data_IF_681791630835
#
_entry.id   IF_681791630835
#
_cell.length_a   1.000
_cell.length_b   1.000
_cell.length_c   1.000
_cell.angle_alpha   90.00
_cell.angle_beta   90.00
_cell.angle_gamma   90.00
#
_symmetry.space_group_name_H-M   'P 1'
#
loop_
_entity.id
_entity.type
_entity.pdbx_description
1 polymer ?
#
# COMPACT_ATOMS: atom_id res chain seq x y z
N UNK A 1 6.65 -8.68 30.69
CA UNK A 1 8.03 -8.93 30.36
C UNK A 1 8.26 -8.87 28.87
N UNK A 2 8.53 -7.59 28.60
CA UNK A 2 8.43 -7.48 27.30
C UNK A 2 9.92 -8.76 26.86
N UNK A 3 9.61 -9.52 26.11
CA UNK A 3 10.67 -10.94 25.57
C UNK A 3 11.92 -10.03 24.97
N UNK A 4 13.00 -9.99 25.68
CA UNK A 4 14.42 -9.13 25.34
C UNK A 4 14.22 -10.28 23.73
N UNK A 5 14.05 -9.45 22.80
CA UNK A 5 13.84 -9.78 21.67
C UNK A 5 15.74 -10.08 21.45
N UNK A 6 15.25 -11.54 20.19
CA UNK A 6 17.02 -11.56 20.01
C UNK A 6 16.94 -11.06 18.46
N UNK A 7 18.34 -10.76 18.59
CA UNK A 7 18.80 -10.09 17.48
C UNK A 7 18.63 -10.82 15.99
N UNK A 8 18.38 -10.28 15.00
CA UNK A 8 17.97 -10.89 13.78
C UNK A 8 19.46 -11.05 13.55
N UNK A 9 19.38 -12.52 12.88
CA UNK A 9 20.46 -12.72 11.86
C UNK A 9 21.08 -12.91 10.58
N UNK A 10 19.70 -12.53 9.88
CA UNK A 10 19.65 -12.17 8.36
C UNK A 10 18.53 -10.92 7.89
N UNK A 11 18.37 -10.68 6.79
CA UNK A 11 17.58 -10.21 6.03
C UNK A 11 17.22 -10.98 5.19
N UNK A 12 15.68 -11.30 4.69
CA UNK A 12 15.22 -12.45 3.71
C UNK A 12 14.39 -11.96 2.69
N UNK A 13 14.39 -11.42 1.55
CA UNK A 13 13.38 -11.37 0.74
C UNK A 13 12.28 -12.64 0.51
N UNK A 14 11.07 -12.56 0.79
CA UNK A 14 10.37 -13.43 0.80
C UNK A 14 9.57 -13.74 -0.26
N UNK A 15 9.76 -14.27 -1.73
CA UNK A 15 9.20 -14.15 -2.65
C UNK A 15 7.58 -14.61 -2.57
N UNK A 16 6.73 -14.14 -2.54
CA UNK A 16 5.10 -15.04 -2.35
C UNK A 16 4.35 -15.36 -3.30
N UNK A 17 5.02 -14.68 -4.40
CA UNK A 17 4.20 -14.72 -5.84
C UNK A 17 4.35 -15.81 -6.56
N UNK A 18 3.78 -16.60 -7.23
CA UNK A 18 3.81 -17.59 -8.73
C UNK A 18 5.09 -17.02 -9.34
N UNK A 19 4.87 -15.44 -9.88
CA UNK A 19 5.89 -14.77 -11.11
C UNK A 19 6.21 -12.85 -10.19
N UNK A 20 6.98 -13.00 -9.67
CA UNK A 20 7.83 -11.45 -9.46
C UNK A 20 8.15 -10.68 -11.03
N UNK A 21 7.79 -9.52 -11.58
CA UNK A 21 8.52 -8.84 -12.73
C UNK A 21 10.01 -8.54 -12.45
N UNK A 22 10.56 -8.67 -13.26
CA UNK A 22 12.16 -8.33 -13.21
C UNK A 22 12.88 -7.60 -12.21
N UNK A 23 12.27 -6.21 -13.29
CA UNK A 23 12.25 -4.94 -12.25
C UNK A 23 11.72 -4.60 -10.32
N UNK A 24 10.43 -5.23 -10.14
CA UNK A 24 10.47 -5.12 -8.63
C UNK A 24 11.30 -5.89 -8.12
N UNK A 25 11.40 -7.47 -8.84
CA UNK A 25 12.64 -8.31 -7.93
C UNK A 25 13.96 -7.27 -7.55
N UNK A 26 14.48 -6.67 -8.61
CA UNK A 26 15.59 -6.03 -8.09
C UNK A 26 15.29 -5.31 -7.44
N UNK A 27 13.94 -4.29 -7.64
CA UNK A 27 14.02 -2.56 -6.36
C UNK A 27 13.62 -3.62 -4.72
N UNK A 28 12.99 -4.69 -4.45
CA UNK A 28 13.16 -5.56 -3.68
C UNK A 28 14.07 -6.10 -3.19
N UNK A 29 15.00 -6.53 -3.89
CA UNK A 29 15.81 -6.90 -3.19
C UNK A 29 17.21 -5.89 -3.01
N UNK A 30 17.11 -4.87 -3.31
CA UNK A 30 17.79 -3.17 -2.76
C UNK A 30 16.83 -2.61 -1.64
N UNK A 31 16.07 -2.88 -1.89
CA UNK A 31 15.14 -2.67 -0.18
C UNK A 31 15.77 -3.55 0.72
N UNK A 32 15.62 -5.02 0.47
CA UNK A 32 16.22 -5.69 1.54
C UNK A 32 17.69 -5.75 2.02
N UNK A 33 18.45 -5.27 1.12
CA UNK A 33 20.01 -4.73 1.72
C UNK A 33 19.70 -3.76 2.31
N UNK A 34 19.19 -2.26 1.80
CA UNK A 34 18.85 -1.35 2.57
C UNK A 34 18.51 -1.65 4.22
N UNK A 35 17.68 -2.52 4.50
CA UNK A 35 17.05 -2.91 5.97
C UNK A 35 17.87 -3.75 6.66
N UNK A 36 19.24 -4.78 5.76
CA UNK A 36 19.99 -5.39 6.53
C UNK A 36 20.89 -4.35 6.73
N UNK A 37 21.49 -3.74 6.21
CA UNK A 37 22.56 -2.53 7.00
C UNK A 37 21.66 -1.88 7.92
N UNK A 38 20.66 -1.29 8.29
CA UNK A 38 19.83 -0.67 8.96
C UNK A 38 20.08 -1.90 10.33
N UNK A 39 19.38 -3.08 9.90
CA UNK A 39 19.51 -3.96 10.94
C UNK A 39 20.82 -4.71 11.50
N UNK A 40 22.00 -3.98 10.88
CA UNK A 40 23.39 -4.86 10.92
C UNK A 40 23.90 -6.14 11.27
N UNK A 41 22.58 -6.65 9.99
CA UNK A 41 23.08 -7.98 9.49
C UNK A 41 23.18 -8.32 7.93
N UNK A 42 23.18 -9.20 7.28
CA UNK A 42 23.89 -9.47 5.86
C UNK A 42 22.61 -10.11 4.99
N UNK A 43 21.91 -9.71 4.13
CA UNK A 43 20.78 -10.25 3.43
C UNK A 43 21.30 -11.61 2.38
N UNK A 44 20.59 -12.36 2.79
CA UNK A 44 20.48 -13.70 2.44
C UNK A 44 19.92 -14.20 1.62
N UNK A 45 20.09 -15.29 0.79
CA UNK A 45 18.84 -15.94 -0.21
C UNK A 45 18.48 -16.97 0.69
N UNK A 46 17.10 -16.94 0.31
CA UNK A 46 16.12 -18.46 0.97
C UNK A 46 17.20 -20.35 0.80
N UNK A 47 16.78 -20.27 1.61
CA UNK A 47 17.68 -21.81 2.15
C UNK A 47 16.63 -22.82 2.11
N UNK A 48 16.39 -23.58 1.40
CA UNK A 48 15.67 -25.16 1.63
C UNK A 48 16.21 -25.98 2.75
N UNK A 49 17.16 -25.66 3.36
CA UNK A 49 17.26 -26.77 4.22
C UNK A 49 17.30 -25.72 5.46
N UNK A 50 16.58 -24.35 5.58
CA UNK A 50 16.42 -23.49 6.69
C UNK A 50 16.21 -24.09 7.90
N UNK A 51 17.01 -23.67 9.14
CA UNK A 51 16.77 -24.05 10.31
C UNK A 51 15.77 -23.41 10.89
N UNK A 52 14.84 -24.49 11.46
CA UNK A 52 13.41 -23.54 12.76
C UNK A 52 13.99 -22.83 13.40
N UNK A 53 15.28 -22.57 14.09
CA UNK A 53 15.68 -21.73 14.63
C UNK A 53 16.87 -20.20 14.23
N UNK A 54 16.50 -19.77 12.82
CA UNK A 54 17.28 -18.79 11.94
C UNK A 54 16.49 -17.84 12.26
N UNK A 55 16.79 -17.00 13.45
CA UNK A 55 16.00 -15.45 13.44
C UNK A 55 15.87 -14.24 12.33
N UNK A 56 15.48 -14.40 11.08
CA UNK A 56 15.00 -13.90 9.89
C UNK A 56 14.30 -12.78 10.11
N UNK A 57 14.51 -11.46 9.42
CA UNK A 57 13.55 -10.46 8.97
C UNK A 57 13.27 -10.85 7.77
N UNK A 58 12.13 -10.76 7.18
CA UNK A 58 11.25 -10.92 6.39
C UNK A 58 11.39 -9.94 5.40
N UNK A 59 11.21 -9.51 4.00
CA UNK A 59 10.61 -8.75 3.55
C UNK A 59 9.73 -9.72 2.11
N UNK A 60 8.64 -9.59 2.48
CA UNK A 60 7.30 -10.16 2.16
C UNK A 60 7.20 -8.96 0.32
N UNK A 61 6.66 -10.12 -0.81
CA UNK A 61 6.82 -9.49 -1.97
C UNK A 61 5.03 -9.39 -1.62
N UNK A 62 4.28 -9.85 -0.70
CA UNK A 62 2.77 -9.47 -0.87
C UNK A 62 2.53 -9.38 0.44
N UNK A 63 1.28 -8.59 1.11
CA UNK A 63 1.14 -8.89 2.75
C UNK A 63 0.53 -10.74 2.84
N UNK A 64 1.23 -10.87 4.39
CA UNK A 64 1.05 -12.16 4.06
C UNK A 64 -0.18 -12.77 3.93
N UNK A 65 -0.76 -13.89 3.97
CA UNK A 65 -1.97 -14.15 4.50
C UNK A 65 -1.98 -15.93 5.23
N UNK A 66 -2.24 -15.88 6.07
CA UNK A 66 -2.27 -17.15 6.54
C UNK A 66 -1.09 -16.78 8.02
N UNK A 67 -1.45 -16.63 9.23
CA UNK A 67 -0.36 -16.45 10.40
C UNK A 67 0.17 -17.65 10.81
N UNK A 68 -0.93 -19.22 10.63
CA UNK A 68 -0.24 -20.56 11.09
C UNK A 68 0.51 -20.75 10.42
N UNK A 69 0.70 -20.47 9.11
CA UNK A 69 1.28 -20.61 8.07
C UNK A 69 3.18 -20.04 8.49
N UNK A 70 2.87 -19.05 8.48
CA UNK A 70 4.27 -18.16 8.34
C UNK A 70 4.53 -17.92 9.75
N UNK A 71 4.27 -18.22 11.10
CA UNK A 71 4.57 -18.73 12.68
C UNK A 71 5.35 -19.93 12.40
N UNK A 72 5.41 -20.63 11.46
CA UNK A 72 6.24 -22.09 11.27
C UNK A 72 8.18 -21.46 10.91
N UNK A 73 7.44 -19.92 10.06
CA UNK A 73 8.66 -19.37 9.74
C UNK A 73 9.35 -18.30 10.85
N UNK A 74 8.84 -18.50 11.88
CA UNK A 74 9.33 -17.52 13.15
C UNK A 74 8.35 -15.92 12.91
N UNK A 75 7.70 -16.22 11.53
CA UNK A 75 7.05 -14.40 11.87
C UNK A 75 5.70 -14.48 13.12
N UNK A 76 5.91 -13.79 13.88
CA UNK A 76 5.06 -13.56 14.90
C UNK A 76 5.00 -12.23 14.95
N UNK A 77 5.65 -11.24 14.59
CA UNK A 77 4.79 -9.71 15.48
C UNK A 77 5.18 -8.37 14.07
N UNK A 78 5.46 -7.29 13.98
CA UNK A 78 6.01 -6.32 13.07
C UNK A 78 7.69 -6.45 13.31
N UNK A 79 8.23 -6.99 13.85
CA UNK A 79 9.74 -7.08 14.23
C UNK A 79 10.18 -8.11 13.30
N UNK A 80 9.36 -9.08 12.79
CA UNK A 80 9.60 -10.09 11.77
C UNK A 80 9.55 -10.10 10.37
N UNK A 81 9.11 -9.09 10.08
CA UNK A 81 8.79 -8.60 8.63
C UNK A 81 8.58 -7.17 8.37
N UNK A 82 9.28 -6.60 7.04
CA UNK A 82 8.82 -5.02 6.17
C UNK A 82 7.80 -5.36 5.49
N UNK A 83 6.78 -4.76 6.07
CA UNK A 83 5.27 -5.32 5.41
C UNK A 83 4.16 -5.75 6.58
N UNK A 84 3.02 -6.35 6.02
CA UNK A 84 2.27 -6.37 6.70
C UNK A 84 1.41 -8.05 6.89
N UNK A 85 0.74 -8.30 7.88
CA UNK A 85 0.11 -9.95 7.72
C UNK A 85 -1.28 -9.92 8.19
N UNK A 86 -2.22 -10.75 7.21
CA UNK A 86 -3.71 -10.56 7.83
C UNK A 86 -3.79 -12.24 7.59
N UNK A 87 -5.32 -12.01 8.33
CA UNK A 87 -5.80 -13.73 7.75
C UNK A 87 -6.32 -14.49 7.15
N UNK A 88 -7.24 -13.27 6.20
CA UNK A 88 -7.60 -13.91 4.91
C UNK A 88 -7.34 -13.12 3.82
N UNK A 89 -7.72 -13.93 2.56
CA UNK A 89 -6.75 -13.03 1.28
C UNK A 89 -7.73 -11.46 0.91
N UNK A 90 -8.80 -11.11 1.18
CA UNK A 90 -9.36 -10.15 0.80
C UNK A 90 -8.82 -9.02 1.72
N UNK A 91 -8.64 -9.39 2.97
CA UNK A 91 -7.97 -8.15 3.46
C UNK A 91 -6.71 -7.81 3.23
N UNK A 92 -5.91 -8.28 2.25
CA UNK A 92 -4.77 -7.85 1.65
C UNK A 92 -4.71 -7.44 0.66
N UNK A 93 -5.83 -6.74 0.38
CA UNK A 93 -6.63 -5.81 -0.82
C UNK A 93 -7.50 -4.56 -0.35
N UNK A 94 -7.93 -3.69 -1.54
CA UNK A 94 -8.91 -2.97 -1.42
C UNK A 94 -10.14 -3.17 -1.10
N UNK A 95 -10.33 -4.74 -1.32
CA UNK A 95 -12.06 -5.19 -0.85
C UNK A 95 -12.75 -4.78 0.34
N UNK A 96 -11.83 -4.25 1.62
CA UNK A 96 -11.91 -4.17 2.58
C UNK A 96 -12.61 -2.77 2.83
N UNK A 97 -12.13 -1.83 1.92
CA UNK A 97 -12.73 -0.31 2.21
C UNK A 97 -14.02 -0.23 2.26
N UNK A 98 -14.78 -0.76 1.97
CA UNK A 98 -16.96 -0.73 1.38
C UNK A 98 -17.69 -1.86 1.95
N UNK A 99 -18.43 -1.65 2.82
CA UNK A 99 -19.25 -2.43 2.95
C UNK A 99 -20.05 -3.17 2.01
N UNK A 100 -21.14 -4.45 2.13
CA UNK A 100 -21.64 -4.93 1.49
C UNK A 100 -23.24 -4.22 1.20
N UNK A 101 -23.65 -4.58 -0.20
CA UNK A 101 -25.01 -4.31 -0.22
C UNK A 101 -25.78 -4.93 0.65
N UNK A 102 -27.00 -5.04 1.09
CA UNK A 102 -27.50 -5.58 2.00
C UNK A 102 -28.06 -7.00 1.17
N UNK A 103 -28.33 -8.13 2.33
CA UNK A 103 -28.12 -9.47 1.89
C UNK A 103 -27.20 -10.15 0.95
N UNK A 104 -25.99 -9.62 1.06
CA UNK A 104 -24.58 -10.35 0.07
C UNK A 104 -24.21 -11.60 0.34
N UNK A 105 -23.73 -12.08 -0.79
CA UNK A 105 -22.45 -13.44 -0.04
C UNK A 105 -20.96 -12.57 0.02
N UNK A 106 -20.50 -13.15 1.18
CA UNK A 106 -19.11 -12.94 1.73
C UNK A 106 -18.43 -14.36 2.05
N UNK A 107 -16.74 -14.41 1.79
CA UNK A 107 -16.59 -15.09 2.05
C UNK A 107 -16.32 -15.22 3.58
N UNK A 108 -15.40 -16.28 4.39
CA UNK A 108 -15.23 -16.48 5.57
C UNK A 108 -14.34 -14.76 6.30
N UNK A 109 -14.55 -14.69 7.13
CA UNK A 109 -13.70 -13.93 8.17
C UNK A 109 -14.46 -12.44 7.20
N UNK A 110 -15.36 -12.31 6.60
CA UNK A 110 -16.04 -11.00 6.32
C UNK A 110 -16.68 -10.51 7.33
N UNK A 111 -16.30 -9.06 7.56
CA UNK A 111 -17.33 -8.65 8.83
C UNK A 111 -17.49 -6.91 8.23
N UNK A 112 -18.50 -6.44 8.41
CA UNK A 112 -19.15 -5.17 8.23
C UNK A 112 -18.41 -4.09 9.02
N UNK A 113 -18.22 -4.42 10.41
CA UNK A 113 -17.84 -3.63 11.57
C UNK A 113 -16.08 -2.82 11.36
N UNK A 114 -15.66 -2.88 10.38
CA UNK A 114 -14.88 -2.30 10.17
C UNK A 114 -14.99 -1.14 8.63
N UNK A 115 -16.04 -1.47 8.08
CA UNK A 115 -16.60 -0.21 7.12
C UNK A 115 -17.60 0.54 8.15
N UNK A 116 -17.94 0.15 8.75
CA UNK A 116 -18.83 0.83 10.26
C UNK A 116 -18.18 1.84 10.94
N UNK A 117 -16.88 1.75 11.49
CA UNK A 117 -16.11 1.99 11.63
C UNK A 117 -15.27 3.58 10.77
N UNK A 118 -14.93 2.74 10.14
CA UNK A 118 -13.48 3.95 8.91
C UNK A 118 -14.71 4.69 8.22
N UNK A 119 -16.10 4.63 7.89
CA UNK A 119 -17.29 5.38 7.50
C UNK A 119 -16.49 6.81 6.51
N UNK A 120 -16.29 7.60 7.77
CA UNK A 120 -15.56 9.12 7.79
C UNK A 120 -14.44 9.03 6.72
N UNK A 121 -13.60 7.87 6.71
CA UNK A 121 -12.26 7.70 6.06
C UNK A 121 -12.68 7.42 4.93
N UNK A 122 -14.22 6.57 4.33
CA UNK A 122 -14.22 5.70 2.83
C UNK A 122 -14.69 6.81 1.98
N UNK A 123 -14.65 6.85 0.80
CA UNK A 123 -15.94 7.06 -0.66
C UNK A 123 -17.12 6.25 -0.26
N UNK A 124 -18.26 6.67 -1.15
CA UNK A 124 -19.18 5.61 -1.00
C UNK A 124 -18.89 4.87 -1.90
N UNK A 125 -19.03 3.47 -1.90
CA UNK A 125 -19.09 2.36 -2.36
C UNK A 125 -19.75 1.18 -1.61
N UNK A 126 -19.40 0.16 -2.52
CA UNK A 126 -19.67 -1.31 -2.12
C UNK A 126 -18.36 -2.53 -2.02
N UNK A 127 -18.05 -3.07 -1.74
CA UNK A 127 -17.42 -4.38 -1.58
C UNK A 127 -18.62 -5.56 -2.03
N UNK A 128 -17.88 -6.53 -2.71
CA UNK A 128 -19.17 -7.61 -3.38
C UNK A 128 -18.03 -8.86 -3.91
N UNK A 129 -18.74 -9.96 -3.43
CA UNK A 129 -18.31 -11.14 -3.78
C UNK A 129 -18.54 -12.27 -4.97
N UNK A 130 -19.87 -11.59 -5.55
CA UNK A 130 -20.59 -12.55 -6.68
C UNK A 130 -21.09 -11.24 -7.87
N UNK A 131 -21.04 -12.13 -8.73
CA UNK A 131 -21.60 -11.07 -9.88
C UNK A 131 -23.23 -10.42 -9.68
N UNK A 132 -23.86 -11.35 -9.26
CA UNK A 132 -25.29 -11.01 -8.79
C UNK A 132 -25.26 -10.13 -8.25
N UNK A 133 -24.18 -9.77 -6.73
CA UNK A 133 -23.74 -8.42 -5.94
C UNK A 133 -23.34 -7.29 -6.98
N UNK A 134 -22.31 -7.35 -7.37
CA UNK A 134 -21.90 -6.30 -8.88
C UNK A 134 -23.24 -5.73 -9.03
N UNK A 135 -24.06 -6.44 -9.27
CA UNK A 135 -25.60 -5.53 -10.26
C UNK A 135 -25.83 -5.24 -9.32
N UNK A 136 -26.54 -5.55 -8.20
CA UNK A 136 -27.47 -4.63 -7.06
C UNK A 136 -26.72 -3.66 -6.64
N UNK A 137 -25.06 -3.30 -6.57
CA UNK A 137 -24.47 -2.24 -5.74
C UNK A 137 -24.78 -1.33 -7.29
N UNK A 138 -24.47 -1.49 -8.41
CA UNK A 138 -23.89 -0.72 -9.38
C UNK A 138 -25.62 0.07 -9.35
N UNK A 139 -26.57 -0.94 -9.48
CA UNK A 139 -28.01 -0.39 -9.57
C UNK A 139 -28.08 0.98 -8.03
N UNK A 140 -27.28 0.60 -7.26
CA UNK A 140 -27.70 1.32 -6.16
C UNK A 140 -27.09 2.77 -6.63
N UNK A 141 -25.78 2.38 -6.47
CA UNK A 141 -24.58 3.70 -6.81
C UNK A 141 -24.72 4.61 -7.81
N UNK A 142 -25.10 4.11 -9.39
CA UNK A 142 -25.55 4.38 -10.38
C UNK A 142 -26.54 5.53 -10.33
N UNK A 143 -27.64 5.92 -8.97
CA UNK A 143 -28.50 6.35 -8.63
C UNK A 143 -27.90 7.85 -8.84
N UNK A 144 -27.07 8.17 -7.68
CA UNK A 144 -25.99 9.39 -7.83
C UNK A 144 -24.88 9.84 -8.75
N UNK A 145 -24.45 8.98 -9.36
CA UNK A 145 -23.75 9.19 -10.57
C UNK A 145 -22.77 7.99 -11.24
N UNK A 146 -21.56 8.95 -11.42
CA UNK A 146 -20.89 7.61 -12.31
C UNK A 146 -20.11 6.83 -11.18
N UNK A 147 -20.03 5.04 -11.45
CA UNK A 147 -19.49 4.58 -10.59
C UNK A 147 -17.90 3.72 -11.24
N UNK A 148 -16.63 3.72 -10.49
CA UNK A 148 -15.40 3.47 -10.26
C UNK A 148 -15.17 1.93 -10.07
N UNK A 149 -14.93 0.97 -11.40
CA UNK A 149 -15.01 -0.47 -10.69
C UNK A 149 -13.85 -0.86 -10.25
N UNK A 150 -13.24 -1.84 -9.27
CA UNK A 150 -11.56 -1.51 -8.84
C UNK A 150 -11.80 -3.22 -8.71
N UNK A 151 -10.86 -4.24 -9.84
CA UNK A 151 -10.55 -5.01 -9.36
C UNK A 151 -9.37 -5.02 -8.60
N UNK A 152 -9.63 -5.96 -7.20
CA UNK A 152 -9.37 -5.78 -6.06
C UNK A 152 -7.40 -6.02 -6.13
N UNK A 153 -7.21 -7.36 -7.21
CA UNK A 153 -5.63 -7.68 -7.10
C UNK A 153 -5.09 -6.23 -8.05
N UNK A 154 -6.11 -5.55 -9.17
CA UNK A 154 -4.69 -4.88 -9.70
C UNK A 154 -4.38 -3.52 -9.00
N UNK A 155 -3.08 -3.44 -9.29
CA UNK A 155 -2.26 -2.56 -8.86
C UNK A 155 -2.08 -1.38 -9.76
N UNK A 156 -1.28 0.10 -8.95
CA UNK A 156 -1.22 0.92 -9.73
C UNK A 156 -2.11 1.91 -10.80
N UNK A 157 -3.37 1.55 -10.40
CA UNK A 157 -4.62 1.97 -10.95
C UNK A 157 -5.05 1.27 -12.47
N UNK A 158 -4.21 0.04 -12.43
CA UNK A 158 -4.53 -0.53 -14.31
C UNK A 158 -5.62 -1.26 -13.67
N UNK A 159 -6.21 -1.42 -15.06
CA UNK A 159 -8.01 -2.09 -14.68
C UNK A 159 -8.89 -1.35 -13.69
N UNK A 160 -9.09 -0.41 -13.28
CA UNK A 160 -9.87 0.58 -12.99
C UNK A 160 -10.72 1.04 -14.33
N UNK A 161 -12.33 1.38 -14.02
CA UNK A 161 -13.45 1.40 -15.40
C UNK A 161 -14.12 2.15 -14.62
N UNK A 162 -14.56 3.41 -15.05
CA UNK A 162 -15.99 4.31 -15.12
C UNK A 162 -16.80 3.71 -15.69
N UNK A 163 -17.94 3.75 -15.13
CA UNK A 163 -19.38 2.99 -15.69
C UNK A 163 -20.32 4.00 -15.37
N UNK A 164 -21.02 4.30 -16.96
CA UNK A 164 -22.13 5.27 -16.22
C UNK A 164 -23.87 4.29 -16.42
N UNK A 165 -23.73 3.48 -16.62
CA UNK A 165 -24.93 3.17 -16.97
C UNK A 165 -24.58 1.30 -16.34
N UNK A 166 -25.84 0.27 -15.80
CA UNK A 166 -25.90 -0.65 -15.40
C UNK A 166 -25.55 -1.82 -16.38
N UNK A 167 -25.45 -1.18 -18.05
CA UNK A 167 -24.96 -2.15 -19.40
C UNK A 167 -23.50 -2.30 -19.37
N UNK A 168 -22.81 -1.24 -18.55
CA UNK A 168 -20.89 -1.06 -19.04
C UNK A 168 -20.52 -2.24 -18.17
N UNK A 169 -21.39 -2.82 -17.03
CA UNK A 169 -20.70 -3.82 -16.42
C UNK A 169 -21.26 -4.87 -16.79
N UNK A 170 -21.77 -5.37 -17.69
CA UNK A 170 -21.61 -6.79 -18.00
C UNK A 170 -20.36 -7.51 -18.96
N UNK A 171 -19.51 -6.62 -20.00
CA UNK A 171 -18.58 -7.42 -20.40
C UNK A 171 -17.62 -7.17 -18.88
N UNK A 172 -17.23 -6.51 -18.02
CA UNK A 172 -16.80 -6.45 -16.90
C UNK A 172 -16.74 -7.91 -15.98
N UNK A 173 -18.14 -8.20 -15.75
CA UNK A 173 -18.34 -9.10 -15.10
C UNK A 173 -18.30 -10.46 -16.00
N UNK A 174 -18.38 -10.68 -17.18
CA UNK A 174 -18.28 -11.52 -18.28
C UNK A 174 -16.93 -12.17 -17.93
N UNK A 175 -15.77 -11.41 -17.82
CA UNK A 175 -14.55 -11.35 -17.80
C UNK A 175 -13.94 -11.97 -16.97
N UNK A 176 -14.80 -11.82 -15.68
CA UNK A 176 -14.04 -12.15 -14.50
C UNK A 176 -14.97 -13.70 -13.66
N UNK A 177 -13.47 -14.45 -13.65
CA UNK A 177 -13.47 -15.92 -12.65
C UNK A 177 -14.17 -15.61 -11.38
N UNK A 178 -15.36 -16.57 -11.77
CA UNK A 178 -16.29 -16.67 -10.05
C UNK A 178 -15.78 -16.82 -8.87
N UNK A 179 -14.64 -17.74 -9.19
CA UNK A 179 -14.20 -18.45 -7.67
C UNK A 179 -13.31 -17.34 -7.18
N UNK A 180 -12.10 -16.71 -8.18
CA UNK A 180 -11.46 -15.34 -7.82
C UNK A 180 -12.28 -14.28 -7.09
N UNK A 181 -13.48 -14.00 -7.64
CA UNK A 181 -14.41 -13.08 -7.85
C UNK A 181 -15.20 -13.22 -5.67
N UNK A 182 -15.01 -14.14 -5.73
CA UNK A 182 -15.87 -14.90 -4.28
C UNK A 182 -14.73 -15.36 -3.49
N UNK A 183 -13.22 -15.00 -3.47
CA UNK A 183 -12.19 -15.30 -2.78
C UNK A 183 -11.62 -13.55 -2.41
N UNK A 184 -11.81 -13.00 -3.05
CA UNK A 184 -10.95 -11.76 -3.66
C UNK A 184 -12.07 -10.27 -3.20
N UNK A 185 -12.74 -10.55 -4.11
CA UNK A 185 -14.30 -9.94 -4.19
C UNK A 185 -13.69 -8.82 -5.32
N UNK A 186 -14.29 -7.89 -5.39
CA UNK A 186 -14.95 -6.65 -6.61
C UNK A 186 -14.94 -5.11 -5.57
N UNK A 187 -14.60 -3.90 -5.92
CA UNK A 187 -14.91 -3.03 -4.77
C UNK A 187 -15.86 -2.19 -6.30
N UNK A 188 -16.70 -1.38 -6.31
CA UNK A 188 -17.68 -0.26 -6.66
C UNK A 188 -17.51 0.93 -5.81
N UNK A 189 -17.57 1.93 -6.55
CA UNK A 189 -17.42 2.97 -5.25
C UNK A 189 -17.69 4.56 -6.60
N UNK A 190 -18.17 5.61 -5.55
CA UNK A 190 -18.23 6.27 -6.70
C UNK A 190 -17.15 7.33 -7.53
N UNK A 191 -17.04 7.45 -8.55
CA UNK A 191 -16.26 8.05 -9.12
C UNK A 191 -16.23 9.44 -8.56
N UNK A 192 -14.40 10.34 -9.24
CA UNK A 192 -14.17 11.37 -8.36
C UNK A 192 -13.37 12.36 -9.94
N UNK A 193 -13.94 13.83 -9.80
CA UNK A 193 -13.60 14.42 -10.85
C UNK A 193 -12.12 15.25 -10.29
N UNK A 194 -11.61 15.71 -10.79
CA UNK A 194 -9.87 16.21 -10.33
C UNK A 194 -9.28 15.70 -9.16
N UNK A 195 -8.53 14.48 -9.30
CA UNK A 195 -8.26 14.04 -8.31
C UNK A 195 -7.24 13.96 -7.87
N UNK A 196 -6.63 14.37 -6.72
CA UNK A 196 -5.85 14.22 -6.02
C UNK A 196 -5.06 13.37 -5.68
N UNK A 197 -4.43 12.73 -5.38
CA UNK A 197 -3.86 11.35 -4.36
C UNK A 197 -2.92 11.55 -3.71
N UNK A 198 -2.95 11.24 -2.08
CA UNK A 198 -2.09 11.49 -1.22
C UNK A 198 -1.96 10.02 -0.81
N UNK A 199 -0.08 9.77 -0.68
CA UNK A 199 0.08 8.85 0.38
C UNK A 199 0.21 9.43 2.03
N UNK A 200 -0.22 7.99 2.66
CA UNK A 200 -0.04 8.72 4.26
C UNK A 200 0.45 7.06 4.67
N UNK A 201 1.27 6.94 5.42
CA UNK A 201 1.81 6.15 5.71
C UNK A 201 3.19 6.06 7.19
N UNK A 202 3.25 4.81 7.57
CA UNK A 202 4.13 4.52 8.64
C UNK A 202 5.08 3.52 8.53
N UNK A 203 6.17 3.72 8.59
CA UNK A 203 7.13 2.30 8.88
C UNK A 203 7.53 2.24 10.64
N UNK A 204 7.82 0.92 11.02
CA UNK A 204 8.46 0.35 12.04
C UNK A 204 9.43 -0.77 11.77
N UNK A 205 10.50 -0.08 11.92
CA UNK A 205 11.99 -1.14 12.14
C UNK A 205 12.56 -0.62 12.50
N UNK A 206 14.04 -1.32 13.37
CA UNK A 206 15.22 -1.39 14.11
C UNK A 206 14.83 -0.31 15.15
N UNK A 207 13.91 -0.31 15.76
CA UNK A 207 13.50 0.65 17.00
C UNK A 207 12.90 1.94 16.82
N UNK A 208 12.89 2.40 15.12
CA UNK A 208 12.52 3.62 14.82
C UNK A 208 11.17 3.53 14.26
N UNK A 209 10.51 4.89 14.56
CA UNK A 209 9.24 4.88 13.51
C UNK A 209 9.00 6.00 12.80
N UNK A 210 8.60 6.19 11.45
CA UNK A 210 9.00 7.42 10.79
C UNK A 210 7.39 7.11 10.36
N UNK A 211 6.13 8.03 10.41
CA UNK A 211 5.54 8.96 9.92
C UNK A 211 5.70 9.45 8.73
N UNK A 212 4.61 9.51 7.34
CA UNK A 212 4.46 10.41 6.38
C UNK A 212 3.26 11.09 5.66
N UNK A 213 3.00 11.87 5.36
CA UNK A 213 1.92 12.21 3.99
C UNK A 213 3.12 12.67 2.98
N UNK A 214 2.26 12.78 2.13
CA UNK A 214 2.98 13.11 0.64
C UNK A 214 1.97 12.93 -1.09
N UNK A 215 2.41 13.96 -1.40
CA UNK A 215 1.29 13.80 -2.83
C UNK A 215 2.00 12.96 -3.83
N UNK A 216 1.28 11.85 -4.78
CA UNK A 216 1.42 11.25 -5.63
C UNK A 216 1.44 11.93 -7.10
N UNK A 217 1.96 11.47 -7.76
CA UNK A 217 2.41 11.87 -9.38
C UNK A 217 2.23 11.16 -9.86
N UNK A 218 1.36 11.08 -11.20
CA UNK A 218 1.54 10.45 -12.72
C UNK A 218 2.36 10.41 -13.04
N UNK A 219 2.52 9.50 -14.37
CA UNK A 219 3.54 9.51 -15.41
C UNK A 219 2.71 8.76 -16.55
N UNK A 220 3.80 8.78 -17.78
CA UNK A 220 3.19 8.04 -19.32
C UNK A 220 3.87 6.76 -19.50
N UNK A 221 2.92 5.79 -19.17
CA UNK A 221 4.15 4.15 -20.11
C UNK A 221 4.30 4.67 -21.15
N UNK A 222 4.88 3.89 -21.97
CA UNK A 222 5.02 4.00 -23.35
C UNK A 222 3.79 3.37 -24.25
N UNK A 223 2.84 2.56 -23.55
CA UNK A 223 1.49 3.11 -24.34
C UNK A 223 0.58 4.45 -24.24
N UNK A 224 1.07 5.29 -23.53
CA UNK A 224 0.65 7.04 -23.05
C UNK A 224 -0.80 6.85 -21.95
N UNK A 225 -0.35 5.12 -21.15
CA UNK A 225 -1.30 5.49 -20.28
C UNK A 225 -1.11 6.32 -19.37
N UNK A 226 -1.74 6.93 -18.55
CA UNK A 226 -1.46 7.68 -17.08
C UNK A 226 -1.04 6.71 -15.76
N UNK A 227 -0.16 6.17 -14.96
CA UNK A 227 0.12 5.64 -14.53
C UNK A 227 0.63 5.80 -12.99
N UNK A 228 0.96 5.37 -11.62
CA UNK A 228 1.80 5.96 -10.75
C UNK A 228 2.98 6.45 -11.27
N UNK A 229 3.78 7.41 -10.92
CA UNK A 229 4.94 7.65 -11.29
C UNK A 229 5.44 8.28 -9.99
N UNK A 230 5.08 7.83 -8.67
CA UNK A 230 6.03 8.41 -7.85
C UNK A 230 5.53 9.24 -6.41
N UNK A 231 6.06 9.18 -5.51
CA UNK A 231 5.46 10.08 -4.57
C UNK A 231 6.50 11.38 -3.89
N UNK A 232 6.22 12.61 -3.63
CA UNK A 232 6.89 13.46 -3.08
C UNK A 232 6.35 13.24 -1.25
N UNK A 233 7.28 12.90 -0.55
CA UNK A 233 7.11 12.35 0.88
C UNK A 233 7.65 13.69 1.81
N UNK A 234 6.73 13.81 2.82
CA UNK A 234 7.47 14.77 4.34
C UNK A 234 7.46 13.72 5.03
N UNK A 235 8.43 13.29 5.29
CA UNK A 235 8.87 11.77 6.45
C UNK A 235 9.10 13.14 8.34
N UNK A 236 8.49 12.40 9.28
CA UNK A 236 9.05 12.73 10.21
C UNK A 236 9.31 11.63 11.15
N UNK A 237 10.26 12.15 12.14
CA UNK A 237 10.39 10.80 13.29
C UNK A 237 9.28 11.11 14.39
N UNK A 238 9.03 9.52 14.15
CA UNK A 238 7.90 9.66 15.34
C UNK A 238 6.33 9.02 14.51
N UNK A 239 5.36 8.78 15.54
CA UNK A 239 3.89 8.31 15.08
C UNK A 239 3.26 9.16 14.04
N UNK A 240 1.87 8.99 14.02
CA UNK A 240 0.94 9.96 13.08
C UNK A 240 0.50 11.26 13.70
N UNK A 241 0.61 11.15 15.14
CA UNK A 241 0.44 12.49 16.10
C UNK A 241 1.47 13.31 15.97
N UNK A 242 3.08 12.58 15.77
CA UNK A 242 4.01 13.98 15.61
C UNK A 242 3.69 14.31 14.01
N UNK A 243 3.54 13.66 12.89
CA UNK A 243 3.20 13.87 11.97
C UNK A 243 2.47 15.10 11.61
N UNK A 244 0.85 14.85 12.76
CA UNK A 244 -0.24 15.90 12.93
C UNK A 244 0.39 17.35 13.28
N UNK A 245 1.47 17.42 14.01
CA UNK A 245 1.57 18.55 14.35
C UNK A 245 2.72 19.48 13.38
N UNK A 246 3.00 19.03 12.32
CA UNK A 246 3.43 19.76 11.40
C UNK A 246 1.90 21.14 11.00
N UNK A 247 2.48 21.89 10.23
CA UNK A 247 2.01 22.93 9.74
C UNK A 247 1.14 22.52 8.12
N UNK A 248 0.34 21.84 8.59
CA UNK A 248 -0.80 21.23 7.53
C UNK A 248 -1.75 22.18 7.05
N UNK A 249 -1.77 21.81 5.98
CA UNK A 249 -3.27 22.16 5.71
C UNK A 249 -4.30 21.57 5.82
N UNK A 250 -5.77 22.02 5.82
CA UNK A 250 -6.70 21.39 6.52
C UNK A 250 -6.89 19.98 5.69
N UNK A 251 -6.41 19.82 4.70
CA UNK A 251 -7.25 18.60 3.44
C UNK A 251 -5.91 17.79 3.72
N UNK A 252 -4.88 18.24 4.16
CA UNK A 252 -3.80 17.37 4.32
C UNK A 252 -3.76 16.46 5.83
N UNK A 253 -4.42 17.43 6.63
CA UNK A 253 -5.18 16.95 8.28
C UNK A 253 -5.99 16.24 8.04
N UNK A 254 -7.15 16.31 7.19
CA UNK A 254 -8.31 15.18 7.21
C UNK A 254 -7.01 13.88 6.56
N UNK A 255 -6.69 14.17 5.83
CA UNK A 255 -5.98 12.83 4.63
C UNK A 255 -5.09 11.84 6.19
N UNK A 256 -4.76 12.31 6.68
CA UNK A 256 -4.19 11.61 7.85
C UNK A 256 -4.92 11.11 8.71
N UNK A 257 -5.89 11.76 9.38
CA UNK A 257 -6.80 11.31 10.07
C UNK A 257 -7.18 10.60 9.93
N UNK A 258 -8.02 10.69 8.25
CA UNK A 258 -8.38 8.83 7.18
C UNK A 258 -7.64 8.44 7.40
N UNK A 259 -6.93 8.33 7.31
CA UNK A 259 -5.58 6.96 7.57
C UNK A 259 -5.56 6.61 8.92
N UNK A 260 -5.85 7.40 9.66
CA UNK A 260 -5.78 6.55 11.08
C UNK A 260 -6.72 5.97 11.45
N UNK A 261 -7.73 6.58 10.79
CA UNK A 261 -9.18 5.97 11.14
C UNK A 261 -9.13 4.45 10.68
N UNK A 262 -9.01 4.36 9.37
CA UNK A 262 -8.46 3.19 8.60
C UNK A 262 -7.85 2.11 8.85
N UNK A 263 -6.57 2.86 9.86
CA UNK A 263 -5.48 1.71 10.26
C UNK A 263 -6.46 1.51 11.49
N UNK A 264 -7.12 2.20 12.42
CA UNK A 264 -7.66 1.87 13.84
C UNK A 264 -8.71 0.76 13.16
N UNK A 265 -9.85 0.77 12.55
CA UNK A 265 -10.66 -0.09 12.09
C UNK A 265 -10.12 -1.69 11.33
N UNK A 266 -8.85 -1.40 11.11
CA UNK A 266 -8.48 -2.65 10.51
C UNK A 266 -7.67 -3.69 11.86
N UNK A 267 -6.73 -2.55 12.85
CA UNK A 267 -6.39 -3.31 14.21
C UNK A 267 -7.76 -3.79 14.66
N UNK A 268 -8.42 -3.20 15.10
CA UNK A 268 -9.71 -3.89 16.04
C UNK A 268 -10.52 -4.32 15.50
N UNK A 269 -10.71 -4.80 13.90
CA UNK A 269 -11.49 -5.87 13.55
C UNK A 269 -10.98 -6.60 12.30
N UNK A 270 -9.58 -7.19 12.17
CA UNK A 270 -8.85 -7.81 11.55
C UNK A 270 -8.06 -8.41 12.74
N UNK A 271 -8.08 -9.57 13.12
CA UNK A 271 -7.52 -10.76 14.21
C UNK A 271 -6.51 -11.27 13.43
N UNK A 272 -5.33 -10.97 13.99
CA UNK A 272 -3.88 -11.23 13.26
C UNK A 272 -3.17 -10.25 12.80
N UNK A 273 -3.76 -8.97 12.15
CA UNK A 273 -3.15 -8.28 11.93
C UNK A 273 -2.20 -7.73 12.33
N UNK A 274 -0.94 -7.66 11.29
CA UNK A 274 0.17 -6.77 11.71
C UNK A 274 0.63 -6.10 11.09
N UNK A 275 1.28 -5.24 10.84
CA UNK A 275 2.16 -4.65 9.77
C UNK A 275 3.48 -3.26 10.24
N UNK A 276 4.12 -3.88 9.96
CA UNK A 276 5.23 -2.63 10.19
C UNK A 276 5.45 -1.64 8.93
N UNK A 277 5.17 -2.41 7.96
CA UNK A 277 4.69 -0.93 6.96
C UNK A 277 3.29 -1.07 6.62
N UNK A 278 3.08 0.25 6.51
CA UNK A 278 1.72 0.54 5.88
C UNK A 278 1.95 2.01 5.19
N UNK A 279 1.32 1.84 3.96
CA UNK A 279 0.76 2.97 3.15
C UNK A 279 -0.65 3.15 2.85
N UNK A 280 -1.62 3.97 3.09
CA UNK A 280 -2.89 4.62 2.50
C UNK A 280 -2.83 5.24 1.33
N UNK A 281 -3.75 5.22 0.23
CA UNK A 281 -3.64 6.18 -0.69
C UNK A 281 -5.29 6.50 -0.74
N UNK A 282 -4.78 7.94 -0.42
CA UNK A 282 -6.28 8.69 -0.42
C UNK A 282 -6.25 9.59 -1.48
N UNK A 283 -7.88 9.56 -1.92
CA UNK A 283 -7.93 10.34 -2.96
C UNK A 283 -9.13 11.71 -2.33
N UNK A 284 -8.79 13.05 -3.05
CA UNK A 284 -9.53 13.88 -2.99
C UNK A 284 -9.64 14.62 -4.16
N UNK A 285 -11.13 14.80 -4.67
CA UNK A 285 -11.82 15.05 -5.87
C UNK A 285 -13.39 15.66 -5.53
N UNK A 286 -13.88 16.09 -6.75
CA UNK A 286 -15.09 16.54 -7.03
C UNK A 286 -16.18 15.12 -6.92
N UNK A 287 -17.28 15.10 -6.39
CA UNK A 287 -18.40 13.85 -7.30
C UNK A 287 -19.39 14.52 -7.99
N UNK A 288 -19.92 13.59 -8.68
CA UNK A 288 -20.67 13.97 -9.82
C UNK A 288 -21.49 15.32 -9.39
N UNK A 289 -21.82 15.54 -8.47
CA UNK A 289 -22.54 16.85 -8.01
C UNK A 289 -21.89 18.07 -7.53
N UNK A 290 -20.05 18.04 -7.77
CA UNK A 290 -19.34 19.04 -7.86
C UNK A 290 -19.39 18.91 -6.41
N UNK A 291 -19.41 18.25 -5.40
CA UNK A 291 -18.80 18.41 -3.78
C UNK A 291 -17.90 17.80 -3.40
N UNK A 292 -16.68 18.66 -2.99
CA UNK A 292 -15.52 17.70 -2.74
C UNK A 292 -15.54 16.35 -1.63
N UNK A 293 -14.52 15.88 -2.07
CA UNK A 293 -14.87 14.43 -1.47
C UNK A 293 -13.31 14.39 -1.09
N UNK A 294 -13.00 13.37 0.32
CA UNK A 294 -11.62 12.73 0.73
C UNK A 294 -11.93 11.57 0.85
N UNK A 295 -11.31 10.56 0.99
CA UNK A 295 -11.20 8.97 1.06
C UNK A 295 -10.12 8.19 0.83
N UNK A 296 -9.74 7.14 1.97
CA UNK A 296 -8.75 6.32 1.50
C UNK A 296 -9.58 5.38 0.07
N UNK A 297 -8.81 5.37 -0.41
CA UNK A 297 -8.79 4.49 -1.90
C UNK A 297 -8.34 3.03 -1.89
N UNK A 298 -7.75 2.37 -1.14
CA UNK A 298 -6.80 1.76 -0.89
C UNK A 298 -5.71 1.72 0.38
N UNK A 299 -5.52 0.39 0.86
CA UNK A 299 -4.66 0.27 1.65
C UNK A 299 -3.24 -0.36 0.96
N UNK A 300 -2.33 -0.73 1.28
CA UNK A 300 -0.48 -1.33 0.73
C UNK A 300 0.31 -1.80 2.30
N UNK A 301 -0.33 -2.54 2.49
CA UNK A 301 0.75 -3.43 3.79
C UNK A 301 2.06 -4.62 3.22
N UNK A 302 2.59 -3.96 2.09
CA UNK A 302 3.26 -5.01 0.93
C UNK A 302 4.41 -3.85 0.53
N UNK A 303 5.35 -4.31 0.21
CA UNK A 303 5.82 -3.21 -0.68
C UNK A 303 5.37 -2.46 -1.60
N UNK A 304 5.48 -1.45 -2.15
CA UNK A 304 5.10 -0.57 -3.39
C UNK A 304 6.00 0.44 -3.79
N UNK A 305 5.10 1.58 -4.24
CA UNK A 305 6.18 2.58 -4.99
C UNK A 305 6.96 3.44 -3.96
N UNK A 306 6.46 3.85 -2.76
CA UNK A 306 6.64 4.74 -1.81
C UNK A 306 8.12 3.40 -0.83
N UNK A 307 7.96 2.54 -1.33
CA UNK A 307 9.17 1.74 -0.24
C UNK A 307 10.95 2.45 -0.84
N UNK A 308 11.13 2.43 -1.76
CA UNK A 308 12.07 3.36 -1.84
C UNK A 308 12.64 4.42 -0.89
N UNK A 309 11.46 5.62 -0.49
CA UNK A 309 12.09 6.53 -0.15
C UNK A 309 12.03 6.41 1.42
N UNK A 310 10.83 5.20 2.01
CA UNK A 310 10.74 5.06 3.10
C UNK A 310 12.01 4.32 3.67
N UNK A 311 12.97 3.10 3.20
CA UNK A 311 13.80 2.85 3.48
C UNK A 311 15.52 3.68 3.88
N UNK A 312 15.38 4.47 2.50
CA UNK A 312 16.43 6.03 2.54
C UNK A 312 15.89 7.10 3.45
N UNK A 313 14.74 6.70 4.16
CA UNK A 313 14.48 7.84 5.51
C UNK A 313 14.88 6.82 6.51
N UNK A 314 14.61 5.84 6.49
CA UNK A 314 15.21 5.19 7.68
C UNK A 314 16.15 4.74 8.30
N UNK A 315 17.14 4.69 7.08
CA UNK A 315 18.97 5.07 7.44
C UNK A 315 19.57 6.25 7.44
N UNK A 316 18.77 7.68 6.61
CA UNK A 316 19.26 8.95 7.48
C UNK A 316 18.48 9.11 8.97
N UNK A 317 17.22 9.09 9.28
CA UNK A 317 17.48 8.70 10.60
C UNK A 317 18.37 8.25 11.43
N UNK A 318 18.69 6.86 11.12
CA UNK A 318 19.41 5.72 11.91
C UNK A 318 20.50 7.05 11.74
N UNK A 319 21.09 7.21 11.33
CA UNK A 319 22.64 7.85 11.04
C UNK A 319 22.50 9.74 12.31
N UNK A 320 21.10 10.39 12.14
CA UNK A 320 21.62 11.46 12.57
C UNK A 320 20.08 10.95 14.10
N UNK A 321 20.29 10.96 14.99
CA UNK A 321 18.93 10.76 15.97
C UNK A 321 18.81 11.93 15.92
N UNK A 322 19.23 13.14 15.37
CA UNK A 322 19.02 15.11 16.02
C UNK A 322 17.55 14.95 14.83
N UNK A 323 17.88 14.42 13.59
CA UNK A 323 17.07 14.20 12.76
C UNK A 323 15.77 13.80 13.02
N UNK A 324 14.64 15.21 12.78
CA UNK A 324 13.44 15.23 12.93
C UNK A 324 12.46 14.97 11.98
N UNK A 325 13.02 15.54 10.63
CA UNK A 325 11.95 15.64 9.23
C UNK A 325 12.86 15.71 8.69
N UNK A 326 12.37 15.34 7.40
CA UNK A 326 12.84 15.27 5.87
C UNK A 326 11.84 15.10 4.67
N UNK A 327 12.80 15.40 3.80
CA UNK A 327 11.50 15.15 2.54
C UNK A 327 12.47 14.20 1.65
N UNK A 328 11.66 12.87 0.92
CA UNK A 328 12.15 12.44 0.14
C UNK A 328 11.17 12.21 -0.87
N UNK A 329 11.55 11.38 -1.96
CA UNK A 329 10.50 11.62 -3.38
C UNK A 329 11.36 10.42 -4.25
N UNK A 330 9.95 9.41 -4.08
CA UNK A 330 10.35 8.09 -4.85
C UNK A 330 9.87 8.73 -6.90
N UNK A 331 10.24 7.99 -7.80
CA UNK A 331 10.11 8.40 -9.19
C UNK A 331 10.14 6.89 -10.01
N UNK A 332 9.23 6.61 -10.86
CA UNK A 332 9.07 5.73 -12.15
C UNK A 332 9.31 6.42 -13.30
N UNK A 333 9.70 6.21 -14.05
CA UNK A 333 9.74 6.46 -15.45
C UNK A 333 10.40 5.67 -16.35
N UNK A 334 9.09 5.95 -17.49
CA UNK A 334 9.71 5.39 -18.90
C UNK A 334 10.53 5.72 -19.93
N UNK A 335 11.43 5.20 -20.47
CA UNK A 335 11.98 5.16 -21.41
C UNK A 335 13.79 5.78 -20.90
N UNK A 336 14.65 6.14 -21.61
CA UNK A 336 15.62 6.50 -21.24
C UNK A 336 15.61 8.00 -19.97
N UNK A 337 16.13 7.66 -19.19
CA UNK A 337 16.13 8.66 -18.25
C UNK A 337 17.29 8.55 -17.57
N UNK A 338 17.70 10.33 -17.71
CA UNK A 338 18.92 10.58 -17.06
C UNK A 338 18.69 11.40 -15.46
N UNK A 339 19.11 10.43 -14.74
CA UNK A 339 19.00 10.12 -13.11
C UNK A 339 19.75 11.85 -12.60
N UNK A 340 19.09 12.69 -11.80
CA UNK A 340 19.72 13.69 -11.10
C UNK A 340 20.70 12.70 -10.21
N UNK A 341 21.88 13.69 -10.16
CA UNK A 341 22.75 13.33 -9.19
C UNK A 341 22.68 12.71 -7.89
N UNK A 342 21.83 13.33 -7.30
CA UNK A 342 21.10 13.03 -5.71
C UNK A 342 20.32 11.52 -5.56
N UNK A 343 19.89 10.93 -7.01
CA UNK A 343 19.04 9.73 -7.12
C UNK A 343 20.07 8.48 -6.14
N UNK A 344 19.16 7.92 -5.59
CA UNK A 344 19.75 6.39 -5.71
C UNK A 344 18.57 5.76 -6.51
N UNK A 345 19.53 4.87 -7.26
CA UNK A 345 18.96 3.88 -8.11
C UNK A 345 18.91 2.78 -7.82
N UNK A 346 16.66 2.39 -7.80
CA UNK A 346 16.45 0.80 -7.60
C UNK A 346 16.75 0.06 -9.06
N UNK A 347 15.80 0.91 -9.62
CA UNK A 347 16.49 -0.08 -11.03
C UNK A 347 16.42 0.77 -12.11
N UNK A 348 16.92 0.30 -13.47
CA UNK A 348 17.08 0.61 -14.55
C UNK A 348 17.91 -0.18 -15.81
N UNK A 349 16.87 -0.21 -16.47
CA UNK A 349 16.95 -1.70 -17.67
C UNK A 349 15.43 -1.46 -18.23
N UNK A 350 15.51 -2.61 -19.06
CA UNK A 350 14.25 -3.04 -19.89
C UNK A 350 13.62 -4.14 -19.25
N UNK A 351 12.60 -4.33 -19.12
CA UNK A 351 11.55 -4.84 -18.52
C UNK A 351 10.89 -5.92 -19.37
N UNK A 352 10.57 -6.77 -19.16
CA UNK A 352 10.06 -8.33 -20.45
C UNK A 352 8.31 -7.63 -20.73
N UNK A 353 8.19 -7.19 -18.88
CA UNK A 353 6.50 -6.23 -19.37
C UNK A 353 6.56 -4.90 -19.74
N UNK A 354 7.25 -3.93 -19.09
CA UNK A 354 7.15 -2.88 -19.14
C UNK A 354 7.92 -1.93 -20.04
N UNK A 355 9.02 -2.42 -20.56
CA UNK A 355 9.79 -1.80 -21.28
C UNK A 355 10.69 -1.24 -20.64
N UNK A 356 11.74 -0.50 -21.34
CA UNK A 356 12.39 0.46 -20.81
C UNK A 356 11.82 1.55 -19.81
N UNK A 357 12.50 1.12 -18.62
CA UNK A 357 11.83 1.97 -17.15
C UNK A 357 13.45 2.23 -16.66
N UNK A 358 13.07 3.46 -15.40
CA UNK A 358 13.91 3.54 -14.43
C UNK A 358 12.97 3.60 -13.16
N UNK A 359 13.63 3.32 -11.84
CA UNK A 359 12.97 3.49 -10.67
C UNK A 359 13.98 4.23 -9.55
N UNK A 360 13.96 5.04 -9.14
CA UNK A 360 14.67 5.62 -8.24
C UNK A 360 14.01 6.60 -7.14
N UNK A 361 15.06 6.80 -6.10
CA UNK A 361 14.58 7.35 -5.20
C UNK A 361 15.64 8.93 -4.63
N UNK A 362 15.25 9.81 -3.82
CA UNK A 362 16.10 10.79 -3.16
C UNK A 362 15.74 11.29 -2.31
N UNK A 363 16.46 11.70 -1.32
CA UNK A 363 16.39 12.40 0.13
C UNK A 363 16.95 13.74 -0.54
N UNK A 364 15.50 14.56 -0.28
CA UNK A 364 15.86 16.06 -0.42
C UNK A 364 16.30 16.78 0.97
N UNK A 365 17.08 17.31 1.33
CA UNK A 365 17.16 18.24 2.62
C UNK A 365 16.32 18.95 3.38
N UNK A 366 15.87 18.79 4.09
CA UNK A 366 14.81 20.18 4.40
C UNK A 366 15.57 21.16 5.39
N UNK A 367 15.89 22.49 5.08
CA UNK A 367 16.12 23.67 5.72
C UNK A 367 16.54 23.19 7.33
N UNK A 368 18.01 23.35 7.36
CA UNK A 368 18.51 23.23 9.01
C UNK A 368 17.70 24.32 9.40
N UNK A 369 16.54 24.44 10.38
CA UNK A 369 15.87 25.79 11.32
C UNK A 369 17.73 26.26 11.98
N UNK A 370 17.89 27.50 11.50
CA UNK A 370 18.97 28.08 12.59
C UNK A 370 18.15 28.54 13.78
#
# INVERSE_FOLDING_TARGET
MPHSREPKSAVVLLDTREHTPEHERAVHLQIADHLALLLCVERVEPSPTQSETAAYYYVPTQTLVDAQRYAALGVHDEHDLFGGMVSHPHMATKAISHPLPADAIFPPGWTDAFAQHASDALLRGYTVFSKADARRAAELLLRDGPVRIKPVLACAGRGQQVIVDGQALEPLLEAMDEQQLGLWGLVLEEDLDAVETFSVGQVRVAGLTLSYHGTQHLTRDHAGTEVYGGSDLVIVRGDYQHLLQLPLEDHLRLAINQAMTYEEAAERYFPGFIASRRNYDIARGQDHHGHLRSGVLEQSWRLGGASPAEVLALQAFAADPALQRLRASTHEVFGDAQLPTDATLFYQGHDSELGQLSKYARIRDHDHRE
#
